data_IF_620206634875
#
_entry.id   IF_620206634875
#
_cell.length_a   1.000
_cell.length_b   1.000
_cell.length_c   1.000
_cell.angle_alpha   90.00
_cell.angle_beta   90.00
_cell.angle_gamma   90.00
#
_symmetry.space_group_name_H-M   'P 1'
#
loop_
_entity.id
_entity.type
_entity.pdbx_description
1 polymer ?
#
# COMPACT_ATOMS: atom_id res chain seq x y z
N UNK A 1 82.66 0.17 27.70
CA UNK A 1 81.61 1.15 27.38
C UNK A 1 80.47 0.85 26.70
N UNK A 2 79.72 0.19 27.30
CA UNK A 2 78.54 -0.48 26.50
C UNK A 2 77.46 0.69 26.60
N UNK A 3 76.89 1.16 25.49
CA UNK A 3 75.46 2.09 25.29
C UNK A 3 74.58 1.32 25.13
N UNK A 4 73.37 1.11 25.83
CA UNK A 4 72.08 0.47 26.11
C UNK A 4 71.08 1.68 25.18
N UNK A 5 70.60 0.95 23.96
CA UNK A 5 69.57 1.79 23.10
C UNK A 5 68.32 1.00 23.58
N UNK A 6 67.96 1.24 24.11
CA UNK A 6 66.03 1.26 24.54
C UNK A 6 65.18 1.33 23.44
N UNK A 7 64.76 0.54 22.58
CA UNK A 7 63.88 0.86 21.28
C UNK A 7 62.35 0.99 22.07
N UNK A 8 62.07 2.35 21.96
CA UNK A 8 60.56 2.35 22.29
C UNK A 8 59.64 1.88 20.90
N UNK A 9 58.67 1.14 21.33
CA UNK A 9 57.23 1.01 20.12
C UNK A 9 56.47 1.60 21.08
N UNK A 10 56.07 2.49 20.34
CA UNK A 10 54.80 3.25 20.25
C UNK A 10 53.86 2.28 19.94
N UNK A 11 52.51 1.72 20.66
CA UNK A 11 51.68 1.37 20.13
C UNK A 11 50.30 2.25 19.71
N UNK A 12 50.30 2.24 18.07
CA UNK A 12 49.59 2.66 17.45
C UNK A 12 48.23 1.83 17.51
N UNK A 13 47.52 1.19 17.85
CA UNK A 13 46.33 0.45 18.12
C UNK A 13 44.87 0.95 18.34
N UNK A 14 44.05 1.26 17.17
CA UNK A 14 42.73 1.35 18.05
C UNK A 14 42.05 2.72 17.57
N UNK A 15 41.95 2.99 15.94
CA UNK A 15 41.03 3.94 15.38
C UNK A 15 40.33 3.43 14.12
N UNK A 16 39.95 1.83 14.04
CA UNK A 16 39.86 1.78 12.80
C UNK A 16 38.45 0.94 12.78
N UNK A 17 38.29 0.34 13.90
CA UNK A 17 37.13 -0.65 13.92
C UNK A 17 35.57 -0.31 14.26
N UNK A 18 35.23 1.42 14.45
CA UNK A 18 34.41 1.82 15.09
C UNK A 18 33.44 2.38 13.61
N UNK A 19 33.84 2.70 12.00
CA UNK A 19 33.09 3.01 11.49
C UNK A 19 32.55 2.31 9.99
N UNK A 20 32.90 0.80 10.55
CA UNK A 20 32.10 -0.45 9.54
C UNK A 20 30.61 -0.53 10.39
N UNK A 21 30.42 -0.30 11.19
CA UNK A 21 29.13 -0.70 12.01
C UNK A 21 28.55 0.28 11.62
N UNK A 22 28.32 1.14 11.40
CA UNK A 22 27.04 2.37 11.15
C UNK A 22 26.62 2.23 10.01
N UNK A 23 27.17 1.32 9.05
CA UNK A 23 26.53 2.02 7.31
C UNK A 23 25.69 0.53 7.18
N UNK A 24 25.56 -0.40 7.80
CA UNK A 24 24.68 -1.45 7.78
C UNK A 24 22.88 -1.64 8.29
N UNK A 25 22.91 -0.25 9.03
CA UNK A 25 21.30 0.05 9.44
C UNK A 25 20.50 0.95 8.97
N UNK A 26 21.21 1.34 7.71
CA UNK A 26 20.13 1.96 6.64
C UNK A 26 19.37 1.60 5.63
N UNK A 27 20.24 0.44 5.27
CA UNK A 27 19.42 -0.60 4.02
C UNK A 27 18.34 -1.08 4.44
N UNK A 28 17.30 -1.12 5.02
CA UNK A 28 16.38 -2.05 5.27
C UNK A 28 15.15 -1.34 5.94
N UNK A 29 14.53 -0.62 5.02
CA UNK A 29 13.37 -0.02 4.67
C UNK A 29 12.69 -0.47 3.41
N UNK A 30 13.12 -1.18 2.99
CA UNK A 30 12.15 -1.71 1.65
C UNK A 30 11.38 -3.15 2.04
N UNK A 31 10.22 -3.42 1.62
CA UNK A 31 9.78 -4.22 1.70
C UNK A 31 9.07 -4.59 3.22
N UNK A 32 7.71 -4.31 3.90
CA UNK A 32 7.22 -5.16 4.45
C UNK A 32 5.95 -5.67 3.52
N UNK A 33 6.64 -6.88 2.89
CA UNK A 33 5.69 -7.58 2.26
C UNK A 33 4.78 -8.80 3.63
N UNK A 34 3.24 -8.80 3.55
CA UNK A 34 2.87 -9.71 3.49
C UNK A 34 2.79 -10.04 5.29
N UNK A 35 3.51 -9.45 5.99
CA UNK A 35 3.39 -9.68 7.84
C UNK A 35 2.61 -9.11 8.46
N UNK A 36 2.06 -8.29 7.94
CA UNK A 36 1.30 -6.99 7.89
C UNK A 36 -0.34 -6.97 8.23
N UNK A 37 -0.36 -7.87 7.47
CA UNK A 37 -2.20 -8.36 7.46
C UNK A 37 -2.32 -9.02 8.75
N UNK A 38 -3.83 -8.12 9.02
CA UNK A 38 -4.18 -7.78 10.38
C UNK A 38 -5.95 -8.25 9.62
N UNK A 39 -6.28 -8.59 8.60
CA UNK A 39 -7.69 -8.87 8.27
C UNK A 39 -7.62 -10.34 8.26
N UNK A 40 -8.38 -10.88 8.04
CA UNK A 40 -8.82 -12.72 7.60
C UNK A 40 -8.93 -12.91 6.12
N UNK A 41 -7.66 -13.45 5.23
CA UNK A 41 -8.08 -13.80 4.07
C UNK A 41 -9.53 -14.05 3.40
N UNK A 42 -10.19 -13.34 2.93
CA UNK A 42 -11.40 -13.65 1.93
C UNK A 42 -11.07 -15.37 1.57
N UNK A 43 -12.38 -16.23 2.42
CA UNK A 43 -11.91 -17.95 1.67
C UNK A 43 -13.45 -18.00 0.79
N UNK A 44 -14.38 -17.21 0.75
CA UNK A 44 -15.35 -17.37 0.14
C UNK A 44 -15.33 -15.78 -1.37
N UNK A 45 -13.85 -15.99 -2.09
CA UNK A 45 -14.01 -15.16 -2.83
C UNK A 45 -14.92 -14.88 -3.95
N UNK A 46 -15.25 -13.72 -4.11
CA UNK A 46 -16.32 -13.62 -5.44
C UNK A 46 -14.84 -13.65 -7.37
N UNK A 47 -15.95 -13.66 -7.92
CA UNK A 47 -15.05 -13.42 -9.22
C UNK A 47 -14.79 -11.92 -8.65
N UNK A 48 -13.19 -11.70 -9.77
CA UNK A 48 -13.18 -10.15 -9.73
C UNK A 48 -14.23 -9.97 -10.88
N UNK A 49 -14.84 -8.52 -10.88
CA UNK A 49 -15.61 -7.82 -11.71
C UNK A 49 -14.66 -7.43 -12.53
N UNK A 50 -15.54 -7.75 -13.84
CA UNK A 50 -14.80 -7.29 -15.22
C UNK A 50 -13.92 -5.30 -15.26
N UNK A 51 -12.90 -5.53 -15.14
CA UNK A 51 -12.65 -4.38 -15.58
C UNK A 51 -12.58 -3.24 -16.98
N UNK A 52 -12.97 -1.91 -17.27
CA UNK A 52 -13.18 -1.40 -18.15
C UNK A 52 -11.57 -1.42 -19.16
N UNK A 53 -10.63 -1.94 -18.26
CA UNK A 53 -9.25 -1.50 -19.03
C UNK A 53 -8.33 -2.95 -17.77
N UNK A 54 -7.74 -3.68 -18.73
CA UNK A 54 -6.92 -4.86 -17.72
C UNK A 54 -5.95 -3.92 -17.25
N UNK A 55 -5.87 -3.88 -15.74
CA UNK A 55 -4.68 -3.83 -15.05
C UNK A 55 -4.03 -4.73 -13.90
N UNK A 56 -2.60 -4.07 -13.86
CA UNK A 56 -1.77 -5.47 -13.20
C UNK A 56 -1.09 -4.57 -12.46
N UNK A 57 -1.84 -4.37 -10.86
CA UNK A 57 -1.11 -3.94 -9.52
C UNK A 57 0.62 -4.83 -9.58
N UNK A 58 0.85 -5.76 -9.70
CA UNK A 58 2.14 -6.65 -9.65
C UNK A 58 3.15 -5.72 -10.94
N UNK A 59 2.51 -5.71 -12.24
CA UNK A 59 3.30 -4.78 -12.94
C UNK A 59 3.94 -4.18 -12.54
N UNK A 60 2.99 -2.56 -11.55
CA UNK A 60 2.99 -1.22 -11.61
C UNK A 60 3.47 -1.27 -9.80
N UNK A 61 3.53 -1.97 -9.15
CA UNK A 61 4.21 -1.84 -7.81
C UNK A 61 5.65 -2.54 -8.00
N UNK A 62 6.04 -3.24 -8.78
CA UNK A 62 7.38 -3.41 -9.46
C UNK A 62 8.00 -2.73 -9.81
N UNK A 63 7.72 -1.76 -10.36
CA UNK A 63 8.25 -0.42 -10.42
C UNK A 63 8.88 0.53 -9.17
N UNK A 64 8.02 0.39 -8.33
CA UNK A 64 8.38 1.01 -7.23
C UNK A 64 7.61 2.14 -7.08
N UNK A 65 6.31 2.41 -7.41
CA UNK A 65 5.37 3.06 -7.21
C UNK A 65 4.63 2.54 -6.16
N UNK A 66 4.24 4.17 -5.53
CA UNK A 66 3.61 4.10 -4.10
C UNK A 66 2.24 3.91 -4.66
N UNK A 67 1.44 3.40 -3.40
CA UNK A 67 -0.31 3.29 -3.67
C UNK A 67 -1.14 4.42 -4.46
N UNK A 68 -0.45 5.93 -3.00
CA UNK A 68 -0.50 6.92 -3.24
C UNK A 68 -0.13 7.58 -4.57
N UNK A 69 0.35 7.02 -5.36
CA UNK A 69 0.48 7.68 -6.71
C UNK A 69 -0.70 7.50 -7.80
N UNK A 70 -1.53 6.19 -7.68
CA UNK A 70 -2.79 6.18 -8.31
C UNK A 70 -3.71 6.33 -7.69
N UNK A 71 -3.57 5.91 -6.55
CA UNK A 71 -5.29 6.11 -5.55
C UNK A 71 -5.26 7.76 -4.51
N UNK A 72 -5.48 8.71 -5.33
CA UNK A 72 -6.13 9.71 -4.27
C UNK A 72 -6.44 9.49 -3.51
N UNK A 73 -6.91 10.96 -2.24
CA UNK A 73 -7.88 11.41 -1.33
C UNK A 73 -8.18 10.17 -0.36
N UNK A 74 -7.28 9.27 -0.07
CA UNK A 74 -6.79 8.57 0.92
C UNK A 74 -7.30 9.32 2.46
N UNK A 75 -6.62 10.57 2.61
CA UNK A 75 -6.36 11.24 3.92
C UNK A 75 -7.58 12.72 3.88
N UNK A 76 -8.32 12.43 3.16
CA UNK A 76 -9.51 13.38 2.73
C UNK A 76 -11.26 12.72 2.55
N UNK A 77 -11.13 11.71 2.19
CA UNK A 77 -11.80 11.29 1.64
C UNK A 77 -12.48 9.61 2.52
N UNK A 78 -14.10 9.26 2.39
CA UNK A 78 -14.15 7.68 2.43
C UNK A 78 -14.16 6.83 2.00
N UNK A 79 -13.47 7.36 0.55
CA UNK A 79 -13.39 6.44 -0.55
C UNK A 79 -12.13 6.83 -1.52
N UNK A 80 -10.77 6.10 -1.52
CA UNK A 80 -9.98 6.49 -2.19
C UNK A 80 -10.49 6.70 -3.83
N UNK A 81 -9.74 7.83 -4.66
CA UNK A 81 -9.97 7.63 -6.15
C UNK A 81 -9.73 6.54 -6.76
N UNK A 82 -9.97 6.55 -7.89
CA UNK A 82 -9.39 6.17 -9.07
C UNK A 82 -8.48 6.94 -9.74
N UNK A 83 -7.03 6.49 -10.58
CA UNK A 83 -6.45 7.10 -10.86
C UNK A 83 -7.27 8.15 -12.42
N UNK A 84 -7.08 9.37 -12.56
CA UNK A 84 -7.20 9.67 -13.70
C UNK A 84 -6.82 9.07 -15.20
N UNK A 85 -7.21 8.88 -16.19
CA UNK A 85 -6.41 8.85 -17.43
C UNK A 85 -4.85 9.67 -17.19
N UNK A 86 -4.96 10.77 -17.20
CA UNK A 86 -3.60 11.38 -16.83
C UNK A 86 -2.70 11.05 -16.83
N UNK A 87 -3.30 10.10 -14.96
CA UNK A 87 -2.32 9.87 -14.29
C UNK A 87 -1.63 8.58 -15.04
N UNK A 88 -2.05 7.93 -15.65
CA UNK A 88 -1.93 6.97 -16.60
C UNK A 88 -1.06 7.41 -17.94
N UNK A 89 -1.40 8.31 -18.90
CA UNK A 89 -0.64 8.67 -19.92
C UNK A 89 0.39 9.48 -19.52
N UNK A 90 0.29 9.86 -18.15
CA UNK A 90 2.27 10.19 -17.73
C UNK A 90 3.10 9.35 -18.05
N UNK A 91 2.75 8.02 -18.04
CA UNK A 91 4.00 7.11 -18.53
C UNK A 91 3.92 6.58 -19.79
N UNK A 92 2.30 6.46 -19.64
CA UNK A 92 1.96 5.23 -21.26
C UNK A 92 1.71 6.32 -22.75
N UNK A 93 1.80 7.69 -22.48
CA UNK A 93 2.12 8.02 -23.97
C UNK A 93 3.69 7.89 -24.39
N UNK A 94 4.50 7.23 -23.80
CA UNK A 94 5.74 6.99 -24.58
C UNK A 94 6.20 5.33 -24.43
N UNK A 95 5.06 4.87 -23.65
CA UNK A 95 5.59 3.23 -23.01
C UNK A 95 4.91 2.36 -23.24
N UNK A 96 4.44 1.37 -23.74
CA UNK A 96 3.88 0.28 -24.32
C UNK A 96 2.60 0.97 -25.10
N UNK A 97 2.89 1.82 -25.92
CA UNK A 97 2.25 2.62 -26.86
C UNK A 97 1.20 1.79 -28.07
N UNK A 98 1.84 0.86 -28.40
CA UNK A 98 1.63 -0.14 -29.12
C UNK A 98 0.41 -1.29 -28.52
N UNK A 99 0.29 -1.31 -27.45
CA UNK A 99 -0.54 -2.69 -26.09
C UNK A 99 -1.88 -2.37 -26.93
N UNK A 100 -3.11 -3.34 -27.15
CA UNK A 100 -3.78 -2.77 -27.10
C UNK A 100 -5.14 -2.03 -26.21
N UNK A 101 -4.65 -2.34 -24.92
CA UNK A 101 -4.77 -1.75 -23.84
C UNK A 101 -4.62 -0.43 -23.61
N UNK A 102 -3.10 0.12 -23.95
CA UNK A 102 -3.03 1.11 -24.18
C UNK A 102 -3.29 2.26 -25.12
N UNK A 103 -3.60 1.60 -25.85
CA UNK A 103 -4.61 2.10 -27.44
C UNK A 103 -5.46 2.92 -26.83
N UNK A 104 -6.68 1.79 -26.11
CA UNK A 104 -8.05 2.27 -25.86
C UNK A 104 -7.90 3.34 -24.49
N UNK A 105 -6.81 3.06 -23.82
CA UNK A 105 -6.51 4.59 -22.56
C UNK A 105 -6.57 5.74 -23.31
N UNK A 106 -5.26 5.06 -24.50
CA UNK A 106 -5.27 6.69 -24.69
C UNK A 106 -6.47 7.83 -25.75
N UNK A 107 -7.27 6.52 -26.68
CA UNK A 107 -8.48 6.66 -27.49
C UNK A 107 -9.60 7.20 -25.89
N UNK A 108 -9.87 7.10 -24.94
CA UNK A 108 -10.68 7.59 -23.85
C UNK A 108 -10.12 8.63 -22.93
N UNK A 109 -8.98 8.92 -22.98
CA UNK A 109 -7.76 9.93 -22.39
C UNK A 109 -8.12 11.32 -23.68
N UNK A 110 -8.05 11.21 -24.60
CA UNK A 110 -8.03 11.79 -25.80
C UNK A 110 -9.80 12.77 -26.12
N UNK A 111 -10.34 11.63 -25.64
CA UNK A 111 -12.12 11.98 -25.15
C UNK A 111 -12.52 12.73 -24.44
N UNK A 112 -11.60 13.00 -23.03
CA UNK A 112 -11.18 13.55 -22.19
C UNK A 112 -12.35 13.15 -20.61
N UNK A 113 -12.75 11.30 -20.96
CA UNK A 113 -13.27 10.80 -20.51
C UNK A 113 -12.29 9.86 -19.10
N UNK A 114 -13.35 9.85 -18.22
CA UNK A 114 -12.69 8.47 -16.87
C UNK A 114 -12.94 7.44 -17.31
N UNK A 115 -12.24 6.26 -16.84
CA UNK A 115 -12.36 5.56 -17.24
C UNK A 115 -13.54 4.74 -16.10
N UNK A 116 -14.39 4.38 -16.59
CA UNK A 116 -15.64 3.50 -15.47
C UNK A 116 -15.35 2.28 -14.54
N UNK A 117 -13.70 2.45 -13.43
CA UNK A 117 -13.34 1.39 -12.95
C UNK A 117 -14.96 0.92 -12.24
N UNK A 118 -14.66 -0.63 -11.75
CA UNK A 118 -15.64 -1.05 -10.97
C UNK A 118 -14.85 -1.67 -9.38
N UNK A 119 -15.73 -1.19 -8.51
CA UNK A 119 -15.06 -1.50 -7.31
C UNK A 119 -14.98 -2.55 -6.78
N UNK A 120 -14.23 -3.15 -6.11
CA UNK A 120 -13.92 -4.56 -5.89
C UNK A 120 -14.05 -4.45 -4.68
N UNK A 121 -13.76 -3.76 -3.41
CA UNK A 121 -14.45 -3.71 -2.02
C UNK A 121 -15.64 -2.61 -1.51
N UNK A 122 -16.44 -2.71 -1.36
CA UNK A 122 -17.34 -2.33 -0.98
C UNK A 122 -18.10 -2.55 0.55
N UNK A 123 -17.79 -0.86 1.05
CA UNK A 123 -18.80 -1.08 2.74
C UNK A 123 -20.45 -0.93 2.13
N UNK A 124 -21.15 -1.58 2.98
CA UNK A 124 -22.40 -1.99 2.78
C UNK A 124 -23.22 -0.43 3.66
N UNK A 125 -24.45 0.05 2.53
CA UNK A 125 -24.97 1.51 3.32
C UNK A 125 -25.49 1.19 4.42
N UNK A 126 -25.27 2.00 5.17
CA UNK A 126 -25.63 2.32 6.49
C UNK A 126 -24.74 1.89 7.89
N UNK A 127 -23.18 1.85 6.73
CA UNK A 127 -22.24 1.39 7.59
C UNK A 127 -21.04 3.07 7.78
N UNK A 128 -20.54 3.72 8.61
CA UNK A 128 -19.97 4.92 9.11
C UNK A 128 -18.45 4.93 8.39
N UNK A 129 -17.74 4.55 7.65
CA UNK A 129 -16.14 4.32 7.88
C UNK A 129 -15.34 5.53 6.32
N UNK A 130 -14.32 5.40 6.95
CA UNK A 130 -13.26 6.14 5.57
C UNK A 130 -11.83 5.33 6.45
N UNK A 131 -10.91 6.42 5.31
CA UNK A 131 -9.42 5.54 5.37
C UNK A 131 -8.46 6.48 6.28
N UNK A 132 -9.16 8.05 6.21
CA UNK A 132 -8.84 9.24 6.83
C UNK A 132 -8.28 8.33 8.45
N UNK A 133 -9.10 8.10 9.53
CA UNK A 133 -9.36 8.00 10.78
C UNK A 133 -7.94 6.63 10.73
N UNK A 134 -8.09 5.63 10.34
CA UNK A 134 -7.33 4.61 9.66
C UNK A 134 -5.78 4.79 9.39
N UNK A 135 -5.44 5.50 8.11
CA UNK A 135 -4.50 6.21 8.16
C UNK A 135 -3.60 6.80 9.31
N UNK A 136 -4.54 7.68 9.43
CA UNK A 136 -3.84 8.25 11.19
C UNK A 136 -3.48 7.75 12.41
N UNK A 137 -4.12 6.70 12.40
CA UNK A 137 -4.00 5.90 13.30
C UNK A 137 -2.96 4.81 13.05
N UNK A 138 -1.97 5.39 11.93
CA UNK A 138 -0.94 4.28 11.33
C UNK A 138 -1.36 2.53 10.65
N UNK A 139 -2.19 2.86 10.14
CA UNK A 139 -2.69 1.66 9.66
C UNK A 139 -2.28 1.33 8.25
N UNK A 140 -2.00 0.53 8.22
CA UNK A 140 -0.82 0.75 6.30
C UNK A 140 -2.32 -0.29 5.42
N UNK A 141 -2.09 0.33 4.28
CA UNK A 141 -2.55 -0.36 2.76
C UNK A 141 -2.60 -2.12 3.09
N UNK A 142 -1.67 -2.63 3.04
CA UNK A 142 -1.84 -3.95 3.21
C UNK A 142 -2.44 -4.63 4.45
N UNK A 143 -2.73 -4.47 5.53
CA UNK A 143 -3.16 -4.21 6.81
C UNK A 143 -4.80 -4.59 6.30
N UNK A 144 -5.49 -4.41 5.26
CA UNK A 144 -7.01 -4.34 5.14
C UNK A 144 -7.02 -4.56 3.59
N UNK A 145 -6.16 -4.60 2.52
CA UNK A 145 -6.08 -5.23 1.57
C UNK A 145 -5.18 -6.25 1.26
N UNK A 146 -4.11 -7.13 2.00
CA UNK A 146 -3.79 -7.88 1.79
C UNK A 146 -2.15 -7.55 0.66
N UNK A 147 -1.81 -8.48 0.17
CA UNK A 147 -0.46 -8.12 -0.81
C UNK A 147 -0.78 -7.97 -2.36
N UNK A 148 -1.58 -6.42 -2.75
CA UNK A 148 -1.81 -6.79 -4.19
C UNK A 148 -0.78 -6.39 -4.96
N UNK A 149 0.42 -6.68 -4.50
CA UNK A 149 1.49 -7.06 -5.91
C UNK A 149 1.40 -8.53 -6.04
N UNK A 150 1.01 -9.14 -5.61
CA UNK A 150 1.05 -10.20 -6.44
C UNK A 150 -0.60 -10.29 -7.68
N UNK A 151 -1.16 -9.68 -7.47
CA UNK A 151 -2.09 -9.41 -8.33
C UNK A 151 -2.33 -8.88 -9.61
N UNK A 152 -1.84 -10.07 -10.60
CA UNK A 152 -2.50 -9.29 -12.70
C UNK A 152 -3.91 -8.62 -12.34
N UNK A 153 -5.23 -9.15 -11.77
CA UNK A 153 -6.53 -8.13 -11.83
C UNK A 153 -6.52 -8.46 -10.21
N UNK A 154 -7.21 -7.12 -9.87
CA UNK A 154 -7.86 -6.99 -8.50
C UNK A 154 -9.00 -7.57 -8.43
N UNK A 155 -8.89 -8.26 -7.10
CA UNK A 155 -9.83 -9.08 -6.40
C UNK A 155 -10.19 -8.93 -4.92
N UNK A 156 -11.00 -9.55 -4.30
CA UNK A 156 -11.43 -9.01 -2.83
C UNK A 156 -10.28 -10.57 -2.00
N UNK A 157 -9.25 -10.38 -1.96
CA UNK A 157 -8.43 -11.22 -0.87
C UNK A 157 -8.16 -10.97 -0.18
N UNK A 158 -8.76 -9.97 1.02
CA UNK A 158 -9.34 -10.31 2.46
C UNK A 158 -10.59 -9.54 2.82
N UNK A 159 -10.95 -10.22 4.17
CA UNK A 159 -12.50 -9.93 4.59
C UNK A 159 -12.94 -8.60 4.64
N UNK A 160 -12.01 -7.95 4.37
CA UNK A 160 -12.01 -6.15 5.55
C UNK A 160 -13.62 -5.61 5.55
N UNK A 161 -14.04 -5.75 4.17
CA UNK A 161 -15.61 -5.15 4.71
C UNK A 161 -16.54 -6.03 5.43
N UNK A 162 -15.95 -7.11 5.95
CA UNK A 162 -17.05 -7.80 6.66
C UNK A 162 -17.35 -7.23 8.73
N UNK A 163 -18.12 -7.07 9.23
CA UNK A 163 -18.22 -6.89 10.52
C UNK A 163 -17.36 -7.72 11.60
N UNK A 164 -17.24 -8.63 11.10
CA UNK A 164 -16.17 -9.47 11.77
C UNK A 164 -14.57 -8.86 11.82
N UNK A 165 -14.11 -8.71 10.74
CA UNK A 165 -12.99 -8.01 10.76
C UNK A 165 -12.90 -6.84 11.11
N UNK A 166 -13.80 -5.68 11.55
CA UNK A 166 -13.67 -4.45 11.98
C UNK A 166 -13.79 -5.00 13.55
N UNK A 167 -14.49 -5.59 14.04
CA UNK A 167 -14.33 -5.86 15.33
C UNK A 167 -12.78 -6.55 15.66
N UNK A 168 -12.62 -7.68 14.93
CA UNK A 168 -11.30 -8.06 15.59
C UNK A 168 -10.00 -7.19 15.39
N UNK A 169 -10.14 -6.45 14.13
CA UNK A 169 -8.77 -5.19 14.31
C UNK A 169 -8.99 -4.38 15.21
N UNK A 170 -9.89 -4.17 15.68
CA UNK A 170 -10.65 -2.61 16.75
C UNK A 170 -10.37 -3.49 18.28
N UNK A 171 -11.00 -4.88 18.47
CA UNK A 171 -10.35 -5.29 19.50
C UNK A 171 -9.00 -5.37 19.87
N UNK A 172 -7.93 -5.57 18.81
CA UNK A 172 -6.71 -5.77 18.39
C UNK A 172 -5.96 -4.83 18.61
N UNK A 173 -6.32 -3.41 18.31
CA UNK A 173 -5.86 -2.60 18.56
C UNK A 173 -6.27 -1.83 19.35
N UNK A 174 -7.01 -1.95 20.89
CA UNK A 174 -7.84 -1.34 21.74
C UNK A 174 -8.59 -0.13 20.95
N UNK A 175 -9.35 -0.29 19.76
CA UNK A 175 -9.52 0.92 19.41
C UNK A 175 -11.34 0.53 19.44
N UNK A 176 -12.31 1.43 19.53
CA UNK A 176 -14.08 2.02 20.25
C UNK A 176 -14.44 0.73 19.31
N UNK A 177 -15.57 -0.07 19.54
CA UNK A 177 -16.31 -1.38 19.21
C UNK A 177 -17.94 -0.93 19.65
N UNK A 178 -18.35 0.22 19.79
CA UNK A 178 -19.27 0.53 20.17
C UNK A 178 -20.44 0.50 18.64
N UNK A 179 -21.83 -0.10 18.75
CA UNK A 179 -22.69 0.09 17.88
C UNK A 179 -22.53 1.08 16.51
N UNK A 180 -22.27 2.50 17.67
CA UNK A 180 -22.45 4.03 17.22
C UNK A 180 -21.18 4.30 16.57
N UNK A 181 -20.48 3.46 16.54
CA UNK A 181 -19.21 4.13 16.12
C UNK A 181 -19.05 3.23 14.08
N UNK A 182 -19.38 2.68 14.12
CA UNK A 182 -19.99 2.20 12.86
C UNK A 182 -20.72 1.84 11.87
N UNK A 183 -21.72 2.32 13.01
CA UNK A 183 -23.62 2.52 12.91
C UNK A 183 -24.74 3.66 13.12
N UNK A 184 -25.17 4.53 11.86
CA UNK A 184 -25.68 5.73 12.59
C UNK A 184 -27.18 5.07 13.29
N UNK A 185 -27.22 4.83 14.17
CA UNK A 185 -28.91 5.14 14.36
C UNK A 185 -29.47 5.73 14.30
N UNK A 186 -30.83 5.45 13.87
CA UNK A 186 -32.26 6.94 14.01
C UNK A 186 -31.82 7.35 15.37
N UNK A 187 -31.45 8.52 15.12
CA UNK A 187 -32.00 9.16 17.13
C UNK A 187 -33.44 9.73 16.62
N UNK A 188 -34.18 9.02 17.52
CA UNK A 188 -35.45 9.26 17.91
C UNK A 188 -36.16 10.60 18.27
#
# INVERSE_FOLDING_TARGET
MTRNIRSRYIFVSGALGAVALLALTLGARAQQSGSDQEVQDNVAMHPAPQQPLPYSHKTHLALGLACETCHANADSSALMGFPETDTCMSCHNAIATDQPAIVQLAEISSAGQSIPWQRVYRVLPGVTWGHEPHLEAGVPCGACHGDVSLLDEMTMTTSVTSMASCISCHEARTADTACTTCHAWPVE
#
